data_IF_438776468642
#
_entry.id   IF_438776468642
#
_cell.length_a   1.000
_cell.length_b   1.000
_cell.length_c   1.000
_cell.angle_alpha   90.00
_cell.angle_beta   90.00
_cell.angle_gamma   90.00
#
_symmetry.space_group_name_H-M   'P 1'
#
loop_
_entity.id
_entity.type
_entity.pdbx_description
1 polymer ?
#
# COMPACT_ATOMS: atom_id res chain seq x y z
N UNK A 1 39.06 -53.69 -9.62
CA UNK A 1 39.34 -52.15 -10.41
C UNK A 1 38.05 -51.58 -9.63
N UNK A 2 38.62 -50.63 -8.51
CA UNK A 2 37.37 -49.72 -8.11
C UNK A 2 36.55 -48.72 -8.46
N UNK A 3 34.94 -48.45 -8.71
CA UNK A 3 34.34 -47.44 -9.26
C UNK A 3 34.11 -46.63 -8.58
N UNK A 4 34.21 -46.88 -6.89
CA UNK A 4 33.45 -46.40 -5.95
C UNK A 4 33.85 -45.22 -5.20
N UNK A 5 34.72 -44.16 -6.08
CA UNK A 5 35.81 -42.99 -5.71
C UNK A 5 34.97 -41.88 -6.11
N UNK A 6 33.72 -41.93 -7.00
CA UNK A 6 33.27 -40.86 -7.62
C UNK A 6 32.25 -40.38 -7.07
N UNK A 7 31.22 -40.77 -6.56
CA UNK A 7 29.97 -40.34 -5.64
C UNK A 7 30.00 -39.25 -4.56
N UNK A 8 31.60 -39.87 -3.80
CA UNK A 8 31.96 -39.18 -2.88
C UNK A 8 32.12 -37.09 -2.74
N UNK A 9 32.53 -37.31 -4.06
CA UNK A 9 33.37 -35.58 -4.31
C UNK A 9 32.51 -35.12 -4.94
N UNK A 10 31.12 -35.48 -5.96
CA UNK A 10 29.80 -34.75 -5.90
C UNK A 10 28.76 -34.42 -5.46
N UNK A 11 28.34 -35.14 -3.67
CA UNK A 11 27.81 -34.87 -2.94
C UNK A 11 28.39 -33.62 -1.79
N UNK A 12 29.79 -33.87 -1.22
CA UNK A 12 30.39 -33.03 -0.99
C UNK A 12 30.45 -31.44 -1.43
N UNK A 13 30.82 -31.33 -2.79
CA UNK A 13 30.83 -30.12 -3.64
C UNK A 13 29.05 -29.46 -3.50
N UNK A 14 28.23 -30.42 -3.28
CA UNK A 14 26.35 -29.84 -3.26
C UNK A 14 26.36 -29.74 -2.04
N UNK A 15 26.74 -30.04 -1.00
CA UNK A 15 26.58 -29.50 0.31
C UNK A 15 27.55 -28.17 0.54
N UNK A 16 28.63 -27.69 0.34
CA UNK A 16 29.40 -26.80 -0.05
C UNK A 16 28.79 -25.96 -0.25
N UNK A 17 28.30 -25.85 -1.53
CA UNK A 17 27.39 -24.33 -2.48
C UNK A 17 25.78 -24.57 -1.81
N UNK A 18 25.41 -25.54 -0.88
CA UNK A 18 24.28 -25.38 -0.19
C UNK A 18 24.74 -24.56 1.57
N UNK A 19 25.61 -25.01 1.73
CA UNK A 19 26.02 -23.91 3.22
C UNK A 19 26.74 -22.68 3.00
N UNK A 20 27.07 -22.25 2.17
CA UNK A 20 27.82 -20.39 1.42
C UNK A 20 26.33 -19.98 1.62
N UNK A 21 25.28 -20.56 1.07
CA UNK A 21 23.88 -19.60 1.27
C UNK A 21 23.67 -19.77 2.40
N UNK A 22 24.03 -20.03 3.01
CA UNK A 22 23.04 -20.08 5.03
C UNK A 22 24.18 -19.65 5.86
N UNK A 23 24.96 -18.98 5.18
CA UNK A 23 25.54 -18.04 6.28
C UNK A 23 25.82 -16.88 5.78
N UNK A 24 24.98 -16.52 5.01
CA UNK A 24 25.27 -14.60 4.75
C UNK A 24 23.90 -14.68 5.88
N UNK A 25 24.02 -14.01 6.86
CA UNK A 25 23.25 -13.42 7.86
C UNK A 25 21.98 -13.14 7.59
N UNK A 26 20.91 -13.52 8.47
CA UNK A 26 19.48 -12.81 8.50
C UNK A 26 19.12 -11.37 7.72
N UNK A 27 18.89 -11.74 6.41
CA UNK A 27 17.98 -11.04 4.93
C UNK A 27 17.58 -12.17 4.73
N UNK A 28 16.48 -12.01 5.07
CA UNK A 28 15.02 -12.71 4.04
C UNK A 28 15.59 -12.34 2.57
N UNK A 29 16.31 -12.85 1.62
CA UNK A 29 16.06 -11.96 0.38
C UNK A 29 14.84 -12.17 -0.25
N UNK A 30 13.53 -11.31 0.11
CA UNK A 30 12.48 -11.11 -0.84
C UNK A 30 12.93 -10.39 -2.26
N UNK A 31 14.04 -10.71 -2.54
CA UNK A 31 14.14 -10.35 -4.20
C UNK A 31 13.93 -11.47 -4.88
N UNK A 32 12.87 -11.74 -5.66
CA UNK A 32 12.49 -12.83 -5.98
C UNK A 32 13.65 -13.46 -6.85
N UNK A 33 14.51 -14.31 -7.08
CA UNK A 33 15.21 -15.12 -7.60
C UNK A 33 14.20 -16.23 -8.24
N UNK A 34 13.72 -15.72 -9.69
CA UNK A 34 13.24 -16.53 -10.81
C UNK A 34 14.20 -18.23 -10.50
N UNK A 35 14.16 -19.08 -9.64
CA UNK A 35 15.11 -20.17 -9.72
C UNK A 35 14.52 -21.16 -10.91
N UNK A 36 15.00 -20.83 -12.15
CA UNK A 36 14.76 -21.79 -13.13
C UNK A 36 16.14 -22.21 -12.68
N UNK A 37 16.22 -23.68 -13.52
CA UNK A 37 17.23 -24.38 -13.16
C UNK A 37 18.39 -24.64 -14.30
N UNK A 38 17.98 -23.93 -15.50
CA UNK A 38 18.93 -23.76 -16.30
C UNK A 38 19.56 -22.47 -16.12
N UNK A 39 19.52 -21.73 -15.69
CA UNK A 39 19.83 -19.96 -15.28
C UNK A 39 20.58 -20.71 -14.25
N UNK A 40 20.80 -20.91 -13.12
CA UNK A 40 21.64 -20.88 -12.07
C UNK A 40 22.85 -22.28 -12.56
N UNK A 41 22.40 -23.30 -12.93
CA UNK A 41 23.52 -23.94 -14.16
C UNK A 41 24.26 -23.14 -14.60
N UNK A 42 23.79 -22.49 -15.44
CA UNK A 42 24.90 -21.19 -16.63
C UNK A 42 25.68 -20.41 -15.17
N UNK A 43 25.16 -19.90 -14.43
CA UNK A 43 25.64 -18.94 -13.06
C UNK A 43 26.47 -19.65 -12.59
N UNK A 44 26.44 -21.01 -12.36
CA UNK A 44 27.52 -21.95 -11.60
C UNK A 44 28.70 -22.38 -12.30
N UNK A 45 28.13 -22.74 -13.55
CA UNK A 45 29.34 -22.43 -14.98
C UNK A 45 30.36 -21.55 -14.93
N UNK A 46 29.95 -20.47 -14.49
CA UNK A 46 30.93 -19.13 -15.00
C UNK A 46 31.77 -19.23 -13.34
N UNK A 47 30.82 -19.84 -12.05
CA UNK A 47 31.57 -19.85 -11.25
C UNK A 47 32.77 -20.61 -10.72
N UNK A 48 33.16 -21.49 -12.35
CA UNK A 48 33.92 -22.60 -12.11
C UNK A 48 33.24 -24.38 -11.45
N UNK A 49 31.77 -23.91 -11.12
CA UNK A 49 31.65 -25.38 -10.81
C UNK A 49 30.70 -26.21 -11.38
N UNK A 50 31.43 -27.45 -11.94
CA UNK A 50 30.83 -28.60 -12.92
C UNK A 50 29.88 -29.42 -12.13
N UNK A 51 28.30 -28.86 -12.11
CA UNK A 51 27.37 -29.39 -11.37
C UNK A 51 26.66 -29.78 -12.55
N UNK A 52 25.37 -30.82 -12.60
CA UNK A 52 24.55 -31.26 -13.51
C UNK A 52 23.39 -30.37 -12.95
N UNK A 53 22.06 -30.28 -14.40
CA UNK A 53 21.08 -29.58 -13.80
C UNK A 53 20.18 -30.59 -13.71
N UNK A 54 20.32 -31.18 -13.18
CA UNK A 54 19.47 -32.41 -12.61
C UNK A 54 19.91 -32.44 -10.71
N UNK A 55 21.09 -32.19 -10.42
CA UNK A 55 21.76 -31.80 -9.07
C UNK A 55 20.92 -30.13 -8.64
N UNK A 56 21.52 -29.31 -9.66
CA UNK A 56 20.28 -27.83 -9.21
C UNK A 56 18.93 -28.42 -8.85
N UNK A 57 18.22 -28.84 -10.10
CA UNK A 57 16.43 -29.50 -9.75
C UNK A 57 16.39 -30.17 -8.45
N UNK A 58 17.58 -30.86 -8.23
CA UNK A 58 17.02 -31.74 -7.02
C UNK A 58 17.25 -30.89 -5.75
N UNK A 59 18.25 -29.47 -6.01
CA UNK A 59 18.47 -28.99 -4.50
C UNK A 59 17.59 -28.31 -4.08
N UNK A 60 16.34 -27.48 -5.89
CA UNK A 60 15.46 -26.84 -5.55
C UNK A 60 14.22 -27.19 -4.95
N UNK A 61 14.18 -28.65 -5.14
CA UNK A 61 13.26 -29.59 -5.10
C UNK A 61 13.08 -29.63 -3.78
N UNK A 62 14.16 -30.11 -2.74
CA UNK A 62 14.54 -30.27 -1.38
C UNK A 62 14.47 -29.29 -0.70
N UNK A 63 14.49 -27.85 -1.36
CA UNK A 63 14.69 -26.63 -0.52
C UNK A 63 13.17 -25.96 -0.52
N UNK A 64 12.47 -26.36 -1.45
CA UNK A 64 11.32 -26.51 -1.66
C UNK A 64 10.69 -25.34 -2.10
N UNK A 65 11.97 -24.80 -3.09
CA UNK A 65 11.44 -23.36 -4.13
C UNK A 65 10.80 -23.91 -5.35
N UNK A 66 9.51 -23.24 -5.22
CA UNK A 66 8.78 -23.66 -6.65
C UNK A 66 9.46 -23.18 -8.21
N UNK A 67 9.48 -23.79 -9.06
CA UNK A 67 9.83 -23.67 -10.31
C UNK A 67 9.36 -22.24 -10.87
N UNK A 68 9.69 -21.20 -11.48
CA UNK A 68 9.45 -19.84 -11.91
C UNK A 68 8.36 -20.06 -12.76
N UNK A 69 7.98 -20.92 -13.48
CA UNK A 69 6.46 -21.47 -14.20
C UNK A 69 5.38 -21.40 -13.33
N UNK A 70 5.46 -22.26 -12.35
CA UNK A 70 3.95 -22.31 -10.88
C UNK A 70 4.38 -20.53 -10.40
N UNK A 71 5.00 -20.31 -10.58
CA UNK A 71 4.68 -18.72 -9.77
C UNK A 71 3.20 -18.22 -10.68
N UNK A 72 2.04 -17.78 -10.40
CA UNK A 72 0.90 -17.50 -10.73
C UNK A 72 0.93 -16.10 -11.04
N UNK A 73 0.76 -15.57 -12.27
CA UNK A 73 0.59 -14.17 -12.84
C UNK A 73 0.01 -13.34 -12.07
N UNK A 74 -1.09 -13.61 -11.32
CA UNK A 74 -1.25 -13.24 -9.86
C UNK A 74 -0.24 -12.39 -9.18
N UNK A 75 0.96 -13.04 -8.69
CA UNK A 75 2.36 -12.98 -8.01
C UNK A 75 3.10 -11.64 -8.31
N UNK A 76 2.66 -11.17 -9.40
CA UNK A 76 3.69 -10.26 -9.76
C UNK A 76 2.84 -8.45 -9.81
N UNK A 77 1.41 -8.66 -10.06
CA UNK A 77 0.56 -7.10 -9.46
C UNK A 77 0.89 -7.17 -8.22
N UNK A 78 0.41 -7.54 -7.22
CA UNK A 78 0.40 -7.84 -5.99
C UNK A 78 2.09 -7.57 -5.26
N UNK A 79 2.87 -8.58 -5.91
CA UNK A 79 4.19 -8.06 -5.75
C UNK A 79 4.69 -6.79 -5.81
N UNK A 80 4.31 -6.30 -7.00
CA UNK A 80 4.93 -5.03 -7.59
C UNK A 80 3.89 -3.61 -6.20
N UNK A 81 2.64 -3.88 -6.23
CA UNK A 81 2.29 -3.25 -5.05
C UNK A 81 2.91 -2.98 -3.58
N UNK A 82 3.15 -4.88 -3.54
CA UNK A 82 3.69 -4.29 -1.98
C UNK A 82 5.42 -3.82 -2.13
N UNK A 83 6.12 -3.68 -3.24
CA UNK A 83 7.15 -3.29 -3.61
C UNK A 83 6.92 -1.26 -3.26
N UNK A 84 6.49 -1.09 -4.10
CA UNK A 84 6.15 0.36 -4.57
C UNK A 84 5.07 1.06 -3.49
N UNK A 85 4.05 0.42 -3.00
CA UNK A 85 2.97 0.74 -1.95
C UNK A 85 3.08 2.10 -1.29
N UNK A 86 4.90 2.33 -0.82
CA UNK A 86 4.77 3.30 -0.36
C UNK A 86 5.31 4.61 -1.09
N UNK A 87 4.93 4.68 -2.74
CA UNK A 87 5.82 5.80 -3.60
C UNK A 87 4.11 5.59 -4.41
N UNK A 88 3.15 5.22 -4.30
CA UNK A 88 1.54 4.59 -4.91
C UNK A 88 0.26 5.16 -4.31
N UNK A 89 -0.24 6.42 -5.19
CA UNK A 89 -1.65 7.08 -4.89
C UNK A 89 -2.70 6.56 -6.01
N UNK A 90 -3.46 5.74 -5.70
CA UNK A 90 -4.71 5.78 -6.64
C UNK A 90 -5.88 6.75 -6.19
N UNK A 91 -6.40 6.71 -7.59
CA UNK A 91 -7.74 7.41 -7.63
C UNK A 91 -8.91 6.85 -8.06
N UNK A 92 -9.91 7.50 -7.46
CA UNK A 92 -11.39 6.54 -8.01
C UNK A 92 -12.66 8.15 -7.74
N UNK A 93 -13.87 8.05 -8.56
CA UNK A 93 -14.60 8.65 -7.72
C UNK A 93 -15.99 7.93 -7.06
N UNK A 94 -16.32 8.40 -6.16
CA UNK A 94 -17.53 8.05 -5.30
C UNK A 94 -18.73 8.58 -5.80
N UNK A 95 -20.24 8.29 -6.00
CA UNK A 95 -21.14 8.95 -6.18
C UNK A 95 -21.90 8.67 -5.06
N UNK A 96 -23.15 9.52 -4.74
CA UNK A 96 -23.70 9.93 -3.61
C UNK A 96 -25.07 10.68 -4.15
N UNK A 97 -26.08 10.24 -3.87
CA UNK A 97 -27.48 10.92 -4.30
C UNK A 97 -27.72 11.42 -2.88
N UNK A 98 -28.17 12.45 -3.42
CA UNK A 98 -29.49 13.75 -2.63
C UNK A 98 -30.37 12.97 -1.95
N UNK A 99 -31.60 13.76 -1.00
CA UNK A 99 -32.73 13.35 -1.18
C UNK A 99 -33.46 14.10 -2.25
N UNK A 100 -32.74 15.13 -3.16
CA UNK A 100 -33.60 15.64 -4.02
C UNK A 100 -33.13 14.46 -5.50
N UNK A 101 -32.75 13.55 -5.09
CA UNK A 101 -32.13 12.59 -6.32
C UNK A 101 -31.35 13.17 -7.17
N UNK A 102 -30.25 14.04 -7.21
CA UNK A 102 -29.23 14.31 -7.65
C UNK A 102 -27.86 13.99 -7.45
N UNK A 103 -27.47 13.18 -8.67
CA UNK A 103 -26.18 12.15 -8.13
C UNK A 103 -25.14 13.42 -7.51
N UNK A 104 -24.11 13.51 -6.57
CA UNK A 104 -22.99 14.42 -6.70
C UNK A 104 -21.52 13.66 -6.86
N UNK A 105 -20.58 13.84 -7.51
CA UNK A 105 -19.35 13.20 -7.44
C UNK A 105 -18.04 13.14 -6.68
N UNK A 106 -17.52 12.44 -5.52
CA UNK A 106 -16.81 13.07 -5.21
C UNK A 106 -15.10 12.57 -5.52
N UNK A 107 -14.76 13.31 -6.21
CA UNK A 107 -12.91 12.71 -6.76
C UNK A 107 -12.41 12.76 -4.90
N UNK A 108 -11.37 11.33 -5.04
CA UNK A 108 -10.68 11.15 -3.58
C UNK A 108 -9.07 10.56 -4.36
N UNK A 109 -8.46 10.56 -3.44
CA UNK A 109 -7.01 9.58 -4.02
C UNK A 109 -6.60 9.31 -2.19
N UNK A 110 -6.11 7.74 -2.82
CA UNK A 110 -5.44 7.27 -1.70
C UNK A 110 -4.41 6.73 -1.59
N UNK A 111 -3.29 6.68 -0.72
CA UNK A 111 -2.00 6.58 -0.56
C UNK A 111 -2.03 4.99 -0.30
N UNK A 112 -1.41 4.29 -1.25
CA UNK A 112 -1.20 2.94 -0.90
C UNK A 112 -0.44 1.92 0.11
N UNK A 113 0.82 2.83 0.39
CA UNK A 113 1.58 2.75 1.52
C UNK A 113 1.17 2.96 3.33
N UNK A 114 0.79 4.35 3.39
CA UNK A 114 -0.31 4.63 4.65
C UNK A 114 -1.56 4.68 4.84
N UNK A 115 -2.29 4.34 3.63
CA UNK A 115 -4.07 4.76 3.57
C UNK A 115 -4.22 5.73 3.62
N UNK A 116 -3.34 6.65 3.80
CA UNK A 116 -4.26 8.19 4.14
C UNK A 116 -5.32 8.32 2.57
N UNK A 117 -6.33 9.08 2.49
CA UNK A 117 -6.88 9.14 2.00
C UNK A 117 -6.89 11.01 2.25
N UNK A 118 -7.13 11.87 0.47
CA UNK A 118 -7.55 12.94 -0.05
C UNK A 118 -8.52 13.14 0.00
N UNK A 119 -9.85 14.23 0.05
CA UNK A 119 -10.50 14.57 -0.63
C UNK A 119 -10.70 15.54 -1.69
N UNK A 120 -10.12 15.31 -3.13
CA UNK A 120 -9.58 16.61 -3.83
C UNK A 120 -11.22 17.44 -4.05
N UNK A 121 -12.60 16.92 -4.34
CA UNK A 121 -13.88 17.65 -4.52
C UNK A 121 -14.87 16.75 -4.97
N UNK A 122 -15.83 17.50 -4.48
CA UNK A 122 -17.13 17.22 -4.42
C UNK A 122 -17.99 18.31 -5.59
N UNK A 123 -18.69 17.36 -6.92
CA UNK A 123 -19.60 18.37 -7.86
C UNK A 123 -20.81 17.85 -8.19
N UNK A 124 -21.82 18.37 -8.87
CA UNK A 124 -22.66 17.59 -9.34
C UNK A 124 -22.47 17.37 -11.28
N UNK A 125 -21.22 18.00 -11.39
CA UNK A 125 -20.67 17.70 -12.66
C UNK A 125 -19.49 17.91 -13.05
N UNK A 126 -19.02 16.94 -13.09
CA UNK A 126 -17.65 16.48 -12.78
C UNK A 126 -16.93 16.14 -14.40
N UNK A 127 -16.48 17.99 -14.96
CA UNK A 127 -16.33 17.67 -15.83
C UNK A 127 -14.59 17.59 -16.32
N UNK A 128 -14.42 17.36 -17.28
CA UNK A 128 -12.37 16.95 -17.25
C UNK A 128 -11.54 18.41 -17.30
N UNK A 129 -11.85 19.16 -17.05
CA UNK A 129 -12.04 20.61 -16.77
C UNK A 129 -11.68 20.55 -15.13
N UNK A 130 -12.73 20.41 -14.55
CA UNK A 130 -12.78 20.30 -13.02
C UNK A 130 -11.73 19.11 -12.84
N UNK A 131 -12.03 17.75 -13.19
CA UNK A 131 -11.29 16.71 -12.50
C UNK A 131 -9.28 17.24 -12.96
N UNK A 132 -9.21 18.09 -13.68
CA UNK A 132 -7.52 18.50 -14.11
C UNK A 132 -7.41 19.37 -12.75
N UNK A 133 -8.16 20.21 -12.75
CA UNK A 133 -7.80 21.35 -11.71
C UNK A 133 -7.35 20.62 -10.27
N UNK A 134 -8.51 19.85 -9.77
CA UNK A 134 -8.35 19.10 -8.72
C UNK A 134 -7.29 18.24 -8.52
N UNK A 135 -6.73 17.96 -9.85
CA UNK A 135 -5.19 17.18 -9.98
C UNK A 135 -4.75 18.47 -9.45
N UNK A 136 -4.65 19.52 -10.40
CA UNK A 136 -3.16 20.31 -9.85
C UNK A 136 -3.42 20.70 -8.53
N UNK A 137 -4.76 21.20 -7.46
CA UNK A 137 -4.75 21.31 -6.35
C UNK A 137 -4.19 20.13 -5.40
N UNK A 138 -4.37 18.87 -6.08
CA UNK A 138 -3.80 17.92 -4.69
C UNK A 138 -2.18 17.90 -5.16
N UNK A 139 -1.81 18.07 -6.53
CA UNK A 139 -0.08 18.26 -6.56
C UNK A 139 0.64 18.76 -6.03
N UNK A 140 -0.16 20.14 -5.97
CA UNK A 140 0.48 21.18 -4.78
C UNK A 140 0.59 20.39 -3.66
N UNK A 141 -0.19 20.01 -2.60
CA UNK A 141 -0.88 19.19 -1.61
C UNK A 141 0.50 18.33 -1.46
N UNK A 142 0.45 17.66 -2.14
CA UNK A 142 1.19 16.61 -2.00
C UNK A 142 3.05 17.04 -2.17
N UNK A 143 3.58 18.12 -2.85
CA UNK A 143 4.71 18.60 -2.46
C UNK A 143 5.34 19.24 -1.40
N UNK A 144 4.23 19.38 -0.91
CA UNK A 144 4.71 20.79 0.80
C UNK A 144 4.54 19.52 1.63
N UNK A 145 3.75 18.15 1.59
CA UNK A 145 3.42 17.44 3.26
C UNK A 145 4.03 15.87 2.92
N UNK A 146 4.76 15.70 2.13
CA UNK A 146 5.28 14.16 1.92
C UNK A 146 6.87 14.09 2.46
N UNK A 147 7.00 13.38 2.94
CA UNK A 147 8.52 12.96 3.24
C UNK A 147 9.51 12.09 2.06
N UNK A 148 8.66 11.27 1.47
CA UNK A 148 8.95 10.14 0.54
C UNK A 148 7.89 10.75 -0.79
N UNK A 149 8.51 10.70 -2.71
CA UNK A 149 7.85 11.61 -3.33
C UNK A 149 6.71 10.48 -3.99
N UNK A 150 5.52 10.98 -3.91
CA UNK A 150 4.83 9.77 -5.04
C UNK A 150 5.24 9.83 -6.76
N UNK A 151 5.45 8.44 -7.11
CA UNK A 151 6.13 8.23 -8.14
C UNK A 151 4.78 7.68 -9.36
N UNK A 152 3.86 6.93 -8.88
CA UNK A 152 2.93 6.09 -9.61
C UNK A 152 1.20 6.95 -8.82
N UNK A 153 0.46 7.05 -9.89
CA UNK A 153 -0.70 7.15 -10.08
C UNK A 153 -1.64 6.16 -10.35
N UNK A 154 -2.49 5.85 -9.79
CA UNK A 154 -3.20 4.41 -10.22
C UNK A 154 -4.65 4.89 -10.51
N UNK A 155 -4.96 4.84 -11.85
CA UNK A 155 -6.59 5.24 -12.30
C UNK A 155 -7.21 4.42 -13.15
N UNK A 156 -8.73 4.39 -12.91
CA UNK A 156 -9.13 3.34 -14.09
C UNK A 156 -9.28 4.12 -15.64
N UNK A 157 -10.19 3.81 -16.62
CA UNK A 157 -10.22 4.19 -17.45
C UNK A 157 -11.38 4.85 -18.22
N UNK A 158 -12.11 5.51 -16.80
CA UNK A 158 -13.32 6.25 -16.84
C UNK A 158 -12.68 7.57 -17.52
N UNK A 159 -13.64 7.52 -18.82
CA UNK A 159 -13.15 9.66 -20.16
C UNK A 159 -12.96 10.50 -18.80
N UNK A 160 -13.22 10.30 -17.99
CA UNK A 160 -12.73 12.35 -16.76
C UNK A 160 -11.53 12.17 -16.86
N UNK A 161 -10.67 11.14 -16.88
CA UNK A 161 -9.75 11.05 -16.40
C UNK A 161 -8.77 10.90 -17.64
N UNK A 162 -8.45 12.49 -18.43
CA UNK A 162 -8.19 12.49 -19.59
C UNK A 162 -6.56 12.78 -19.70
N UNK A 163 -6.04 13.35 -20.86
CA UNK A 163 -4.63 13.20 -21.05
C UNK A 163 -3.90 14.40 -20.30
N UNK A 164 -4.56 16.01 -19.96
CA UNK A 164 -4.72 16.53 -18.84
C UNK A 164 -4.51 16.30 -18.12
N UNK A 165 -5.25 15.39 -17.02
CA UNK A 165 -5.03 14.97 -16.16
C UNK A 165 -3.79 14.47 -15.99
N UNK A 166 -3.53 13.48 -16.80
CA UNK A 166 -2.19 12.55 -16.39
C UNK A 166 -0.84 13.71 -16.44
N UNK A 167 -1.06 14.68 -17.47
CA UNK A 167 -0.38 15.81 -17.56
C UNK A 167 0.20 16.43 -16.17
N UNK A 168 -0.78 17.00 -15.83
CA UNK A 168 -0.45 17.58 -14.31
C UNK A 168 0.38 16.59 -13.30
N UNK A 169 0.19 15.23 -13.14
CA UNK A 169 1.19 14.53 -12.84
C UNK A 169 2.18 14.11 -12.88
N UNK A 170 2.30 13.99 -14.53
CA UNK A 170 3.78 13.90 -15.18
C UNK A 170 4.39 15.13 -14.72
N UNK A 171 4.08 15.95 -14.73
CA UNK A 171 4.92 17.25 -14.70
C UNK A 171 5.49 17.68 -12.91
N UNK A 172 5.03 16.30 -12.18
CA UNK A 172 5.55 16.46 -10.83
C UNK A 172 6.20 14.96 -11.34
N UNK A 173 6.93 14.20 -11.89
CA UNK A 173 7.65 13.54 -12.15
C UNK A 173 6.68 11.91 -11.49
N UNK A 174 5.08 12.02 -11.49
CA UNK A 174 4.60 11.26 -11.53
C UNK A 174 3.95 10.26 -12.93
N UNK A 175 4.27 9.10 -12.25
CA UNK A 175 3.55 8.08 -13.91
C UNK A 175 2.07 7.95 -13.64
N UNK A 176 1.50 8.00 -14.36
CA UNK A 176 -0.02 7.49 -14.50
C UNK A 176 0.19 5.96 -14.81
N UNK A 177 -0.67 5.23 -14.23
CA UNK A 177 -0.41 4.11 -14.29
C UNK A 177 -2.21 3.40 -14.48
N UNK A 178 -2.66 3.10 -15.91
CA UNK A 178 -3.73 2.64 -16.20
C UNK A 178 -3.95 1.36 -15.69
N UNK A 179 -5.33 0.79 -15.05
CA UNK A 179 -5.55 -0.29 -14.23
C UNK A 179 -5.56 -1.09 -15.50
N UNK A 180 -5.35 -2.45 -15.72
CA UNK A 180 -5.79 -3.58 -16.41
C UNK A 180 -6.65 -3.57 -17.22
N UNK A 181 -7.33 -3.63 -18.11
CA UNK A 181 -8.49 -3.78 -18.78
C UNK A 181 -9.05 -5.60 -17.99
N UNK A 182 -10.30 -5.30 -17.77
CA UNK A 182 -11.18 -6.36 -16.73
C UNK A 182 -10.31 -6.82 -15.41
N UNK A 183 -9.38 -5.91 -15.00
CA UNK A 183 -8.66 -6.31 -13.58
C UNK A 183 -9.38 -5.38 -12.50
N UNK A 184 -10.49 -6.16 -12.16
CA UNK A 184 -11.43 -5.54 -11.29
C UNK A 184 -10.76 -5.04 -9.62
N UNK A 185 -9.31 -5.71 -9.08
CA UNK A 185 -8.80 -6.21 -8.22
C UNK A 185 -7.50 -4.91 -8.52
N UNK A 186 -7.21 -4.33 -9.55
CA UNK A 186 -6.16 -3.20 -9.98
C UNK A 186 -6.87 -1.65 -9.11
N UNK A 187 -7.78 -1.68 -8.79
CA UNK A 187 -8.08 -0.42 -7.86
C UNK A 187 -8.54 -0.73 -6.68
N UNK A 188 -8.38 -2.25 -5.80
CA UNK A 188 -8.60 -2.54 -4.70
C UNK A 188 -8.85 -1.92 -3.49
N UNK A 189 -7.89 -0.82 -3.65
CA UNK A 189 -7.77 -0.28 -1.97
C UNK A 189 -8.54 1.07 -2.39
N UNK A 190 -9.39 1.83 -3.80
CA UNK A 190 -9.89 2.82 -3.77
C UNK A 190 -11.27 1.61 -3.71
N UNK A 191 -11.99 0.56 -4.04
CA UNK A 191 -13.43 0.21 -4.09
C UNK A 191 -13.37 -0.05 -2.48
N UNK A 192 -12.60 -0.29 -1.88
CA UNK A 192 -12.41 -0.80 -0.39
C UNK A 192 -12.94 0.81 0.67
N UNK A 193 -12.08 1.83 0.18
CA UNK A 193 -12.34 2.73 0.71
C UNK A 193 -13.82 3.41 0.43
N UNK A 194 -14.05 3.13 -0.70
CA UNK A 194 -15.66 3.47 -1.07
C UNK A 194 -16.53 2.54 -0.38
N UNK A 195 -16.52 1.45 -0.35
CA UNK A 195 -17.05 0.20 0.38
C UNK A 195 -16.94 0.78 2.04
N UNK A 196 -15.82 0.62 2.67
CA UNK A 196 -15.81 1.42 4.22
C UNK A 196 -17.05 2.90 4.19
N UNK A 197 -16.20 3.91 3.39
CA UNK A 197 -17.53 4.94 3.79
C UNK A 197 -18.27 5.14 3.53
N UNK A 198 -19.12 4.11 2.86
CA UNK A 198 -20.79 3.57 2.32
C UNK A 198 -21.40 3.55 3.78
N UNK A 199 -20.73 2.13 4.22
CA UNK A 199 -20.84 1.23 5.37
C UNK A 199 -20.37 1.77 6.72
N UNK A 200 -19.43 2.90 6.96
CA UNK A 200 -19.66 3.67 8.32
C UNK A 200 -19.93 4.99 8.34
N UNK A 201 -20.21 5.46 7.12
CA UNK A 201 -20.81 7.09 7.07
C UNK A 201 -22.13 6.69 6.20
N UNK A 202 -22.05 7.08 4.75
CA UNK A 202 -23.28 7.53 4.21
C UNK A 202 -24.23 6.85 3.69
N UNK A 203 -24.44 5.48 4.36
CA UNK A 203 -25.44 4.62 4.69
C UNK A 203 -26.53 5.38 6.13
N UNK A 204 -25.90 5.63 6.59
CA UNK A 204 -26.67 5.95 7.86
C UNK A 204 -26.75 7.56 8.01
N UNK A 205 -26.57 8.12 6.63
CA UNK A 205 -27.22 9.68 6.69
C UNK A 205 -28.03 10.18 5.48
N UNK A 206 -28.52 10.73 5.28
CA UNK A 206 -29.46 11.62 4.30
C UNK A 206 -28.30 13.08 3.66
N UNK A 207 -28.14 12.97 3.10
CA UNK A 207 -27.29 14.03 2.17
C UNK A 207 -28.15 15.12 1.33
N UNK A 208 -28.28 16.13 2.00
CA UNK A 208 -29.49 17.21 1.71
C UNK A 208 -28.78 18.04 0.78
N UNK A 209 -27.63 18.12 0.48
CA UNK A 209 -26.62 19.50 -0.42
C UNK A 209 -25.24 18.63 -0.26
N UNK A 210 -24.41 19.38 -1.57
CA UNK A 210 -23.04 19.01 -1.62
C UNK A 210 -22.60 20.06 -0.64
N UNK A 211 -22.84 21.45 0.06
CA UNK A 211 -22.19 21.61 1.23
C UNK A 211 -22.12 20.63 2.52
N UNK A 212 -23.34 20.15 2.58
CA UNK A 212 -23.69 18.87 3.63
C UNK A 212 -22.37 17.76 3.75
N UNK A 213 -22.82 17.12 2.39
CA UNK A 213 -21.90 16.06 2.10
C UNK A 213 -20.13 16.48 2.22
N UNK A 214 -20.03 17.84 1.91
CA UNK A 214 -18.79 17.83 2.10
C UNK A 214 -18.16 18.29 3.49
N UNK A 215 -18.88 18.34 4.06
CA UNK A 215 -18.56 18.61 5.95
C UNK A 215 -18.99 17.20 5.98
N UNK A 216 -19.54 16.58 5.68
CA UNK A 216 -19.72 15.00 6.42
C UNK A 216 -18.28 14.17 6.24
N UNK A 217 -17.61 14.27 4.60
CA UNK A 217 -17.02 13.76 4.21
C UNK A 217 -15.62 14.25 4.83
N UNK A 218 -15.79 15.40 5.03
CA UNK A 218 -14.30 16.16 5.48
C UNK A 218 -14.44 16.00 7.03
N UNK A 219 -15.07 15.47 8.21
CA UNK A 219 -15.22 15.31 9.50
C UNK A 219 -14.77 13.36 9.01
N UNK A 220 -15.38 12.73 8.54
CA UNK A 220 -15.24 11.53 8.29
C UNK A 220 -13.53 10.92 8.06
N UNK A 221 -12.90 11.69 6.89
CA UNK A 221 -11.81 11.45 6.71
C UNK A 221 -10.69 11.97 7.46
N UNK A 222 -11.21 13.13 8.73
CA UNK A 222 -10.36 13.42 9.37
C UNK A 222 -10.80 12.30 9.96
N UNK A 223 -11.34 11.91 10.72
CA UNK A 223 -11.43 10.30 11.93
C UNK A 223 -10.68 9.51 11.21
N UNK A 224 -10.96 8.97 9.49
CA UNK A 224 -10.45 7.58 9.05
C UNK A 224 -8.76 8.20 9.08
N UNK A 225 -8.07 9.41 8.75
CA UNK A 225 -6.75 9.29 8.58
C UNK A 225 -5.91 9.45 10.13
N UNK A 226 -6.93 9.89 11.54
CA UNK A 226 -5.87 10.29 12.13
C UNK A 226 -6.53 9.50 13.12
N UNK A 227 -7.15 8.98 13.87
CA UNK A 227 -8.16 8.24 14.83
C UNK A 227 -8.41 6.66 14.11
N UNK A 228 -9.00 6.43 13.07
CA UNK A 228 -9.46 5.49 12.79
C UNK A 228 -8.11 4.02 12.34
N UNK A 229 -8.06 3.15 13.60
CA UNK A 229 -7.00 1.99 13.19
C UNK A 229 -7.49 1.49 11.82
N UNK A 230 -5.89 0.76 11.37
CA UNK A 230 -6.56 0.09 9.78
C UNK A 230 -5.43 -1.30 9.78
N UNK A 231 -5.89 -2.16 9.73
CA UNK A 231 -5.26 -3.52 9.78
C UNK A 231 -4.37 -3.90 8.66
N UNK A 232 -4.58 -3.17 7.63
CA UNK A 232 -3.87 -3.46 6.39
C UNK A 232 -1.98 -2.66 6.56
N UNK A 233 -2.66 -1.68 7.77
CA UNK A 233 -0.96 -1.43 8.57
C UNK A 233 -0.67 -1.71 9.73
N UNK A 234 -1.30 -2.36 9.88
CA UNK A 234 -0.36 -3.26 11.60
C UNK A 234 -1.47 -2.21 12.18
N UNK A 235 -2.73 -1.83 12.10
CA UNK A 235 -3.70 -1.43 13.25
C UNK A 235 -3.24 0.21 13.75
N UNK A 236 -2.18 0.83 12.65
CA UNK A 236 -1.96 2.10 13.01
C UNK A 236 -2.90 2.91 12.04
N UNK A 237 -2.81 3.92 12.76
CA UNK A 237 -3.59 5.19 12.06
C UNK A 237 -2.94 5.68 10.53
N UNK A 238 -3.29 6.46 9.73
CA UNK A 238 -2.63 6.79 8.26
C UNK A 238 -1.63 7.98 8.67
N UNK A 239 -2.12 9.10 9.56
CA UNK A 239 -1.24 10.18 9.90
C UNK A 239 -1.59 10.31 11.20
N UNK A 240 -0.08 9.82 12.28
CA UNK A 240 0.32 9.61 12.90
C UNK A 240 0.02 10.86 14.13
N UNK A 241 -0.91 10.96 15.11
CA UNK A 241 -0.48 12.48 15.98
C UNK A 241 0.88 12.17 16.06
N UNK A 242 1.46 13.83 15.97
CA UNK A 242 2.84 13.69 16.43
C UNK A 242 2.65 13.50 18.22
N UNK A 243 4.07 12.92 18.64
CA UNK A 243 4.09 12.34 19.71
C UNK A 243 4.63 13.76 20.60
N UNK A 244 3.71 14.10 21.64
CA UNK A 244 4.16 15.13 22.03
C UNK A 244 5.49 15.15 23.03
N UNK A 245 5.88 13.81 22.51
CA UNK A 245 6.78 13.38 24.05
C UNK A 245 8.59 13.33 23.48
N UNK A 246 8.45 13.98 21.88
CA UNK A 246 9.97 13.51 21.60
C UNK A 246 10.66 14.81 21.00
N UNK A 247 11.01 15.94 22.56
CA UNK A 247 11.36 16.84 22.38
C UNK A 247 12.75 15.76 23.92
N UNK A 248 13.52 15.06 23.67
CA UNK A 248 14.73 14.70 24.66
C UNK A 248 15.97 14.26 23.92
N UNK A 249 16.91 14.16 23.71
CA UNK A 249 17.41 13.96 23.44
C UNK A 249 18.34 12.04 23.71
N UNK A 250 18.35 11.28 22.58
CA UNK A 250 19.13 10.24 22.38
C UNK A 250 19.54 9.58 23.89
N UNK A 251 18.23 8.59 23.84
CA UNK A 251 18.70 7.04 24.67
C UNK A 251 18.29 5.98 24.34
N UNK A 252 19.10 4.72 23.63
CA UNK A 252 18.34 3.86 23.43
C UNK A 252 16.88 3.18 24.45
N UNK A 253 15.94 2.25 23.58
CA UNK A 253 15.27 1.19 24.10
C UNK A 253 14.55 1.51 25.02
N UNK A 254 13.19 1.86 25.07
CA UNK A 254 12.51 1.75 25.92
C UNK A 254 10.65 2.28 25.35
N UNK A 255 10.10 0.75 24.96
CA UNK A 255 8.55 1.09 24.09
C UNK A 255 8.05 2.01 25.22
N UNK A 256 7.49 3.17 24.67
CA UNK A 256 6.44 4.21 25.61
C UNK A 256 5.15 3.27 26.31
N UNK A 257 5.52 3.03 27.46
CA UNK A 257 4.72 2.59 28.15
C UNK A 257 3.48 3.47 28.75
N UNK A 258 2.50 3.26 27.31
CA UNK A 258 0.81 3.78 28.08
C UNK A 258 0.46 3.69 29.29
N UNK A 259 0.14 4.45 30.10
CA UNK A 259 -0.12 4.29 31.55
C UNK A 259 -1.36 4.03 31.29
N UNK A 260 -1.86 2.65 32.27
CA UNK A 260 -2.94 1.86 32.35
C UNK A 260 -4.20 2.51 33.00
N UNK A 261 -3.19 3.77 33.75
CA UNK A 261 -4.10 4.05 34.69
C UNK A 261 -5.08 5.36 34.22
N UNK A 262 -4.57 6.06 33.17
CA UNK A 262 -5.46 6.99 32.64
C UNK A 262 -6.78 6.61 32.07
N UNK A 263 -7.90 7.14 32.79
CA UNK A 263 -9.38 7.40 31.71
C UNK A 263 -9.56 7.45 30.97
N UNK A 264 -10.07 6.07 30.00
CA UNK A 264 -10.53 5.86 28.70
C UNK A 264 -12.03 7.46 28.29
N UNK A 265 -11.68 8.06 27.54
CA UNK A 265 -12.69 8.61 27.05
C UNK A 265 -13.00 8.43 25.67
N UNK A 266 -14.34 8.42 25.68
CA UNK A 266 -14.95 8.72 24.04
C UNK A 266 -15.34 9.93 23.11
N UNK A 267 -14.84 10.26 22.26
CA UNK A 267 -15.54 11.35 21.29
C UNK A 267 -16.29 10.77 20.19
N UNK A 268 -17.63 11.66 20.34
CA UNK A 268 -18.70 11.47 19.44
C UNK A 268 -17.94 11.96 17.82
N UNK A 269 -17.91 11.21 16.48
CA UNK A 269 -17.64 11.65 15.47
C UNK A 269 -19.13 11.67 14.65
N UNK A 270 -19.13 12.41 13.46
CA UNK A 270 -20.78 12.75 12.95
C UNK A 270 -21.74 12.27 13.44
N UNK A 271 -21.93 13.31 14.58
CA UNK A 271 -22.84 13.08 16.11
C UNK A 271 -23.38 11.86 16.35
N UNK A 272 -22.60 10.89 16.64
CA UNK A 272 -22.31 9.99 17.45
C UNK A 272 -22.59 8.61 16.51
N UNK A 273 -22.73 9.02 14.78
CA UNK A 273 -22.40 7.74 14.20
C UNK A 273 -21.46 7.06 14.73
N UNK A 274 -20.08 7.24 14.80
CA UNK A 274 -18.98 6.94 14.89
C UNK A 274 -18.13 7.41 16.70
N UNK A 275 -17.41 6.67 16.45
CA UNK A 275 -16.50 6.24 18.48
C UNK A 275 -15.22 7.00 18.14
N UNK A 276 -14.88 7.86 18.82
CA UNK A 276 -13.22 8.01 18.45
C UNK A 276 -12.83 7.51 20.22
N UNK A 277 -12.23 6.27 20.50
CA UNK A 277 -12.00 5.88 22.09
C UNK A 277 -10.55 6.47 22.20
N UNK A 278 -10.20 7.22 23.42
CA UNK A 278 -8.87 7.71 23.56
C UNK A 278 -8.09 7.87 25.00
N UNK A 279 -7.12 7.73 25.76
CA UNK A 279 -6.54 7.72 26.76
C UNK A 279 -6.62 9.46 27.01
N UNK A 280 -7.12 9.89 28.18
CA UNK A 280 -7.19 11.58 28.59
C UNK A 280 -5.15 11.32 28.86
N UNK A 281 -4.47 12.36 28.80
CA UNK A 281 -3.47 12.59 28.86
C UNK A 281 -3.22 13.24 30.83
N UNK A 282 -2.79 12.73 31.81
CA UNK A 282 -3.17 12.89 33.03
C UNK A 282 -2.93 14.53 33.58
N UNK A 283 -2.02 15.02 32.18
CA UNK A 283 -0.71 16.35 32.47
C UNK A 283 -1.79 17.65 31.74
N UNK A 284 -3.00 17.61 31.29
CA UNK A 284 -3.88 18.49 30.81
C UNK A 284 -4.93 19.01 31.90
N UNK A 285 -4.66 19.63 33.08
CA UNK A 285 -5.14 20.35 34.00
C UNK A 285 -4.57 21.91 34.35
#
# INVERSE_FOLDING_TARGET
MDLSTTTGWQTTRCNRVGATDCAAGHREPEVGLRAEPSKIHGELLKLGYSVSRSSVRNVLKRRHVPPSTRRSKSSSWRSFLGHYAGQMIACDFLTVETIRLRTLYILFFIELGTRRVYLAGCTAHPTSAWVTQQARNLAWDLHDTRELPVRLLIHDRDAKFTVSFDSVFASEDVKAVLTPYRSPKANAFAERWVRTVREECLDHLLIISEGHLRRVLTEYVEYYNRRRPHQGIGQRVPIPLPDKRIVSTASAASTPSVSTRDPVRCRDVLGGILHDYYRADSHAA
#
